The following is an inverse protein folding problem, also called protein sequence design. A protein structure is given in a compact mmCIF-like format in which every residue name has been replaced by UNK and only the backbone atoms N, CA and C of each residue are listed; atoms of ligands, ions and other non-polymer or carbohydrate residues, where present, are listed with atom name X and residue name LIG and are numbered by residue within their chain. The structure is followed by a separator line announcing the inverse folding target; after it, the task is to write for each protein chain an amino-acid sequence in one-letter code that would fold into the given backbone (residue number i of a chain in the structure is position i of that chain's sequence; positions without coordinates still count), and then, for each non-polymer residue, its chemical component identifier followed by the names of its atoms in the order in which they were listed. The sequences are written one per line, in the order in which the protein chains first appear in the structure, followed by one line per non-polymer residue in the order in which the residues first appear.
data_IF_770622130294
#
_entry.id   IF_770622130294
#
_cell.length_a   1.000
_cell.length_b   1.000
_cell.length_c   1.000
_cell.angle_alpha   90.00
_cell.angle_beta   90.00
_cell.angle_gamma   90.00
#
_symmetry.space_group_name_H-M   'P 1'
#
loop_
_entity.id
_entity.type
_entity.pdbx_description
1 polymer ?
#
# COMPACT_ATOMS: atom_id res chain seq x y z
N UNK A 1 -9.75 13.50 5.14
CA UNK A 1 -9.32 14.49 6.27
C UNK A 1 -7.93 15.00 5.76
N UNK A 2 -6.58 14.36 6.07
CA UNK A 2 -4.98 15.41 5.79
C UNK A 2 -5.19 16.15 4.62
N UNK A 3 -5.26 15.37 2.97
CA UNK A 3 -5.18 15.36 1.80
C UNK A 3 -5.87 16.94 2.00
N UNK A 4 -7.11 17.26 2.40
CA UNK A 4 -8.61 18.25 2.15
C UNK A 4 -7.99 19.21 3.29
N UNK A 5 -7.33 19.01 4.48
CA UNK A 5 -6.23 19.52 5.13
C UNK A 5 -5.44 20.59 4.31
N UNK A 6 -4.78 19.67 3.30
CA UNK A 6 -4.22 20.64 2.34
C UNK A 6 -4.41 21.40 1.16
N UNK A 7 -5.95 21.93 1.50
CA UNK A 7 -6.54 22.27 0.61
C UNK A 7 -7.30 21.29 -0.52
N UNK A 8 -6.57 19.82 -0.56
CA UNK A 8 -6.99 19.08 -1.93
C UNK A 8 -8.67 18.75 -1.77
N UNK A 9 -9.34 18.68 -2.93
CA UNK A 9 -11.01 18.10 -3.09
C UNK A 9 -10.53 16.51 -2.45
N UNK A 10 -11.51 15.99 -2.29
CA UNK A 10 -10.94 14.48 -1.97
C UNK A 10 -12.80 13.64 -2.58
N UNK A 11 -12.78 12.60 -3.18
CA UNK A 11 -13.76 11.82 -3.47
C UNK A 11 -13.38 10.57 -2.82
N UNK A 12 -13.98 9.92 -2.39
CA UNK A 12 -13.89 8.51 -2.16
C UNK A 12 -15.07 7.65 -2.84
N UNK A 13 -14.27 6.32 -3.46
CA UNK A 13 -15.18 5.20 -4.08
C UNK A 13 -15.02 3.82 -3.06
N UNK A 14 -16.11 4.11 -2.33
CA UNK A 14 -16.47 2.66 -1.20
C UNK A 14 -16.42 1.79 -1.97
N UNK A 15 -15.61 0.47 -1.26
CA UNK A 15 -16.14 -1.12 -1.84
C UNK A 15 -16.41 -1.62 -0.45
N UNK A 16 -16.66 -1.14 0.35
CA UNK A 16 -17.14 -2.01 1.52
C UNK A 16 -16.21 -2.52 2.24
N UNK A 17 -16.56 -3.57 3.10
CA UNK A 17 -15.19 -3.76 4.20
C UNK A 17 -14.61 -5.42 4.07
N UNK A 18 -14.94 -5.97 2.83
CA UNK A 18 -14.81 -7.23 2.15
C UNK A 18 -13.89 -7.24 0.56
N UNK A 19 -14.43 -6.69 -0.20
CA UNK A 19 -14.32 -6.57 -1.58
C UNK A 19 -13.42 -5.90 -1.89
N UNK A 20 -12.34 -6.30 -2.90
CA UNK A 20 -11.41 -5.72 -3.57
C UNK A 20 -11.85 -4.56 -4.34
N UNK A 21 -11.21 -3.34 -4.89
CA UNK A 21 -11.38 -2.11 -5.41
C UNK A 21 -12.17 -2.93 -7.03
N UNK A 22 -13.37 -2.29 -7.32
CA UNK A 22 -13.85 -2.70 -8.78
C UNK A 22 -13.09 -1.63 -9.90
N UNK A 23 -12.53 -2.59 -10.37
CA UNK A 23 -11.71 -1.82 -11.82
C UNK A 23 -12.51 -0.79 -12.72
N UNK A 24 -13.58 -1.60 -12.69
CA UNK A 24 -14.60 -1.18 -13.88
C UNK A 24 -15.63 0.07 -13.68
N UNK A 25 -15.22 0.36 -12.23
CA UNK A 25 -16.26 1.90 -11.73
C UNK A 25 -14.98 2.74 -11.71
N UNK A 26 -14.00 2.63 -11.12
CA UNK A 26 -12.57 3.31 -11.40
C UNK A 26 -11.95 3.68 -12.54
N UNK A 27 -12.42 2.79 -13.95
CA UNK A 27 -12.56 3.23 -15.16
C UNK A 27 -13.48 4.37 -15.44
N UNK A 28 -14.55 3.83 -15.24
CA UNK A 28 -15.83 4.72 -15.33
C UNK A 28 -15.74 5.93 -14.52
N UNK A 29 -15.36 6.23 -13.05
CA UNK A 29 -14.92 7.52 -12.96
C UNK A 29 -14.39 8.76 -13.45
N UNK A 30 -12.76 7.83 -13.87
CA UNK A 30 -11.93 8.91 -14.86
C UNK A 30 -12.27 8.61 -15.91
N UNK A 31 -12.98 8.06 -16.82
CA UNK A 31 -13.82 8.58 -18.02
C UNK A 31 -14.68 9.64 -17.82
N UNK A 32 -15.51 9.75 -17.29
CA UNK A 32 -16.58 11.12 -16.89
C UNK A 32 -15.18 11.90 -16.28
N UNK A 33 -14.42 11.86 -15.82
CA UNK A 33 -13.72 13.56 -16.07
C UNK A 33 -12.78 14.09 -17.19
N UNK A 34 -13.80 14.57 -17.91
CA UNK A 34 -13.08 15.06 -18.69
C UNK A 34 -12.55 16.23 -18.65
N UNK A 35 -12.63 16.67 -17.72
CA UNK A 35 -11.81 17.95 -17.68
C UNK A 35 -10.50 18.00 -16.39
N UNK A 36 -10.45 16.45 -16.48
CA UNK A 36 -8.52 16.44 -15.59
C UNK A 36 -8.66 16.95 -14.17
N UNK A 37 -9.88 16.87 -13.83
CA UNK A 37 -9.55 17.84 -12.43
C UNK A 37 -8.60 16.50 -11.10
N UNK A 38 -9.07 15.05 -11.16
CA UNK A 38 -8.91 14.05 -10.75
C UNK A 38 -7.17 14.12 -10.78
N UNK A 39 -6.51 14.73 -9.95
CA UNK A 39 -4.29 14.67 -10.10
C UNK A 39 -3.82 13.08 -9.59
N UNK A 40 -4.70 12.60 -8.73
CA UNK A 40 -4.17 11.23 -7.99
C UNK A 40 -5.22 10.13 -8.15
N UNK A 41 -4.74 9.08 -8.33
CA UNK A 41 -5.58 7.94 -7.15
C UNK A 41 -4.88 7.52 -6.62
N UNK A 42 -5.49 7.51 -4.96
CA UNK A 42 -4.64 6.65 -3.98
C UNK A 42 -5.47 5.29 -3.73
N UNK A 43 -4.61 4.68 -3.45
CA UNK A 43 -4.74 3.34 -2.95
C UNK A 43 -4.37 2.26 -2.17
N UNK A 44 -4.68 1.61 -1.22
CA UNK A 44 -3.74 0.76 -0.70
C UNK A 44 -3.38 -0.85 -1.54
N UNK A 45 -2.28 -1.12 -1.17
CA UNK A 45 -2.00 -2.90 -1.76
C UNK A 45 -2.90 -3.57 -0.89
N UNK A 46 -2.93 -3.45 0.65
CA UNK A 46 -3.06 -4.46 1.75
C UNK A 46 -4.01 -3.15 2.24
N UNK A 47 -5.31 -3.18 2.58
CA UNK A 47 -5.89 -2.33 3.80
C UNK A 47 -5.99 -3.66 5.43
N UNK A 48 -5.53 -2.78 6.37
CA UNK A 48 -4.99 -3.40 7.38
C UNK A 48 -6.22 -4.22 8.21
N UNK A 49 -6.98 -3.39 8.59
CA UNK A 49 -8.23 -3.40 9.20
C UNK A 49 -9.21 -4.64 8.64
N UNK A 50 -9.16 -4.77 6.80
CA UNK A 50 -10.18 -6.04 6.28
C UNK A 50 -9.32 -6.79 5.83
N UNK A 51 -8.10 -7.18 5.72
CA UNK A 51 -7.08 -7.85 5.26
C UNK A 51 -7.25 -8.01 3.50
N UNK A 52 -8.39 -7.46 2.69
CA UNK A 52 -8.56 -6.94 1.64
C UNK A 52 -7.23 -6.32 0.66
N UNK A 53 -6.53 -7.60 0.03
CA UNK A 53 -5.43 -7.30 -0.95
C UNK A 53 -6.36 -6.62 -2.46
N UNK A 54 -6.25 -5.56 -2.81
CA UNK A 54 -6.19 -4.86 -3.85
C UNK A 54 -5.33 -5.16 -5.39
N UNK A 55 -6.09 -5.22 -6.79
CA UNK A 55 -5.59 -5.47 -7.57
C UNK A 55 -5.02 -4.13 -8.31
N UNK A 56 -3.61 -3.36 -7.52
CA UNK A 56 -3.06 -2.25 -8.02
C UNK A 56 -2.92 -1.95 -9.16
N UNK A 57 -2.03 -3.05 -10.07
CA UNK A 57 -1.93 -3.47 -11.48
C UNK A 57 -2.78 -3.06 -12.39
N UNK A 58 -4.19 -3.62 -11.95
CA UNK A 58 -5.23 -3.63 -12.92
C UNK A 58 -6.09 -2.00 -12.32
N UNK A 59 -5.55 -1.60 -11.33
CA UNK A 59 -6.20 -0.18 -11.08
C UNK A 59 -4.98 0.66 -11.99
N UNK A 60 -4.02 0.40 -12.27
CA UNK A 60 -3.06 1.33 -13.38
C UNK A 60 -3.77 0.88 -14.78
N UNK A 61 -3.98 -0.04 -15.26
CA UNK A 61 -4.93 -0.95 -16.68
C UNK A 61 -6.15 0.48 -16.61
N UNK A 62 -6.73 0.43 -15.59
CA UNK A 62 -7.90 1.15 -15.50
C UNK A 62 -8.01 3.01 -15.98
N UNK A 63 -6.13 3.49 -15.47
CA UNK A 63 -6.58 4.56 -15.34
C UNK A 63 -6.24 5.06 -16.80
N UNK A 64 -4.94 3.77 -17.55
CA UNK A 64 -4.58 3.93 -19.04
C UNK A 64 -5.95 4.36 -19.89
N UNK A 65 -6.89 2.68 -19.58
CA UNK A 65 -7.95 2.65 -20.46
C UNK A 65 -8.78 3.63 -20.52
N UNK A 66 -8.87 4.60 -19.05
CA UNK A 66 -9.74 5.92 -19.17
C UNK A 66 -9.22 7.10 -20.03
N UNK A 67 -8.00 6.40 -20.79
CA UNK A 67 -6.31 7.60 -20.94
C UNK A 67 -6.46 9.01 -20.00
N UNK A 68 -6.82 9.08 -18.32
CA UNK A 68 -6.67 9.49 -17.99
C UNK A 68 -4.78 10.05 -17.29
N UNK A 69 -4.70 11.08 -17.13
CA UNK A 69 -3.01 11.66 -16.21
C UNK A 69 -2.82 11.35 -15.28
N UNK A 70 -3.89 10.99 -14.43
CA UNK A 70 -3.94 11.18 -12.74
C UNK A 70 -2.75 10.21 -12.24
N UNK A 71 -1.82 10.48 -11.28
CA UNK A 71 -1.05 9.90 -10.64
C UNK A 71 -1.75 8.68 -10.08
N UNK A 72 -0.90 7.54 -9.82
CA UNK A 72 -0.99 6.34 -8.72
C UNK A 72 -0.43 5.99 -7.69
N UNK A 73 -1.00 6.46 -6.45
CA UNK A 73 -0.13 6.42 -5.74
C UNK A 73 -0.71 5.05 -4.97
N UNK A 74 0.55 4.55 -4.05
CA UNK A 74 -0.07 3.35 -3.31
C UNK A 74 0.68 3.33 -1.84
N UNK A 75 -0.34 3.19 -0.66
CA UNK A 75 0.27 3.09 0.22
C UNK A 75 0.15 0.75 0.30
N UNK A 76 1.76 0.71 0.63
CA UNK A 76 2.02 -0.77 1.16
C UNK A 76 2.59 -0.98 1.77
N UNK A 77 2.45 -0.10 3.11
CA UNK A 77 3.00 -0.27 4.18
C UNK A 77 2.30 -1.84 4.89
N UNK A 78 1.32 -2.16 4.85
CA UNK A 78 1.15 -3.35 5.58
C UNK A 78 1.42 -4.37 5.36
N UNK A 79 1.56 -4.24 3.77
CA UNK A 79 2.20 -5.82 3.15
C UNK A 79 3.45 -5.59 2.38
N UNK A 80 4.13 -4.63 2.00
CA UNK A 80 5.51 -4.50 1.54
C UNK A 80 6.46 -5.60 2.08
N UNK A 81 7.17 -6.89 1.17
CA UNK A 81 8.07 -7.45 1.06
C UNK A 81 6.56 -8.70 1.86
N UNK A 82 6.00 -9.10 1.96
CA UNK A 82 5.02 -10.08 2.48
C UNK A 82 4.17 -10.83 1.12
N UNK A 83 3.38 -9.58 0.68
CA UNK A 83 2.75 -9.88 -0.73
C UNK A 83 3.19 -9.39 -1.86
N UNK A 84 3.37 -10.04 -2.99
CA UNK A 84 3.74 -9.42 -4.07
C UNK A 84 3.91 -8.11 -4.93
N UNK A 85 4.61 -7.59 -5.36
CA UNK A 85 4.35 -5.76 -4.95
C UNK A 85 5.64 -5.28 -6.30
N UNK A 86 5.53 -4.79 -7.50
CA UNK A 86 6.21 -4.26 -8.40
C UNK A 86 6.04 -3.37 -8.76
N UNK A 87 6.20 -1.71 -8.11
CA UNK A 87 6.05 -0.22 -8.37
C UNK A 87 6.67 -0.27 -9.87
N UNK A 88 7.25 -0.35 -10.46
CA UNK A 88 7.95 0.21 -11.97
C UNK A 88 6.99 -1.08 -12.83
N UNK A 89 7.13 -2.17 -12.60
CA UNK A 89 6.31 -3.36 -13.85
C UNK A 89 4.76 -2.97 -13.42
N UNK A 90 4.23 -2.12 -12.52
CA UNK A 90 2.81 -2.16 -12.77
C UNK A 90 2.43 -0.67 -12.92
N UNK A 91 3.63 0.20 -12.85
CA UNK A 91 3.42 2.00 -13.12
C UNK A 91 2.79 2.29 -12.12
N UNK A 92 3.02 2.00 -11.08
CA UNK A 92 3.13 3.13 -10.07
C UNK A 92 3.81 4.22 -9.71
N UNK A 93 3.23 4.98 -9.63
CA UNK A 93 3.75 6.85 -9.77
C UNK A 93 4.43 7.11 -8.19
N UNK A 94 3.76 6.73 -7.29
CA UNK A 94 4.42 6.62 -5.78
C UNK A 94 3.96 5.70 -5.29
N UNK A 95 4.66 5.40 -4.04
CA UNK A 95 4.45 4.46 -2.91
C UNK A 95 5.23 4.82 -1.97
N UNK A 96 4.22 4.77 -0.71
CA UNK A 96 4.58 5.23 0.71
C UNK A 96 5.02 3.17 1.43
N UNK A 97 5.61 3.19 2.08
CA UNK A 97 5.86 2.04 3.20
C UNK A 97 6.56 2.45 4.35
N UNK A 98 6.77 1.21 5.29
CA UNK A 98 7.46 2.01 6.90
C UNK A 98 8.29 0.54 7.27
N UNK A 99 9.41 0.80 7.69
CA UNK A 99 10.15 -0.82 8.25
C UNK A 99 9.77 -1.64 8.98
N UNK A 100 8.22 -1.31 9.66
CA UNK A 100 7.85 -2.16 10.90
C UNK A 100 6.88 -3.54 10.69
N UNK A 101 6.82 -3.54 9.35
CA UNK A 101 5.64 -4.72 8.55
C UNK A 101 6.87 -5.31 8.32
N UNK A 102 6.61 -5.85 6.98
CA UNK A 102 7.41 -7.20 5.98
C UNK A 102 8.50 -6.81 5.87
N UNK A 103 9.22 -5.83 6.20
CA UNK A 103 10.74 -5.39 5.91
C UNK A 103 11.45 -5.40 7.95
N UNK A 104 10.58 -6.15 8.51
CA UNK A 104 11.04 -6.89 9.69
C UNK A 104 11.80 -6.02 11.11
N UNK A 105 12.09 -4.75 11.11
CA UNK A 105 12.51 -3.74 11.70
C UNK A 105 11.46 -3.17 12.97
N UNK A 106 11.74 -2.36 14.16
CA UNK A 106 11.38 -1.65 14.85
C UNK A 106 10.75 0.10 13.96
N UNK A 107 9.59 0.10 14.27
CA UNK A 107 8.98 1.72 13.63
C UNK A 107 9.54 2.76 13.68
N UNK A 108 10.05 3.03 12.80
CA UNK A 108 11.13 4.67 12.65
C UNK A 108 11.44 5.03 11.55
N UNK A 109 11.47 4.34 10.45
CA UNK A 109 11.50 4.50 8.98
C UNK A 109 10.18 4.35 8.72
N UNK A 110 10.14 5.80 7.42
CA UNK A 110 9.30 5.91 6.42
C UNK A 110 10.06 6.02 5.30
N UNK A 111 9.18 5.33 4.14
CA UNK A 111 9.91 5.21 2.65
C UNK A 111 9.30 6.07 1.85
N UNK A 112 9.16 7.06 1.08
CA UNK A 112 8.21 7.43 -0.36
C UNK A 112 9.05 7.13 -1.53
N UNK A 113 8.89 6.39 -2.49
CA UNK A 113 9.46 6.37 -3.53
C UNK A 113 8.44 6.70 -4.77
N UNK A 114 8.80 7.60 -5.61
CA UNK A 114 8.60 7.87 -6.93
C UNK A 114 9.39 8.05 -8.33
N UNK A 115 8.41 8.39 -9.34
CA UNK A 115 9.01 7.76 -10.42
C UNK A 115 9.14 9.16 -11.21
N UNK A 116 9.36 9.34 -12.51
CA UNK A 116 9.83 10.84 -13.36
C UNK A 116 8.53 11.53 -13.61
N UNK A 117 7.40 10.58 -13.52
CA UNK A 117 6.30 11.40 -13.96
C UNK A 117 5.67 11.86 -12.01
N UNK A 118 5.98 11.40 -11.36
CA UNK A 118 5.76 12.24 -10.09
C UNK A 118 6.56 12.93 -9.80
N UNK A 119 7.51 12.93 -10.24
CA UNK A 119 9.06 14.11 -9.82
C UNK A 119 8.92 15.46 -10.61
N UNK A 120 8.03 15.61 -12.13
CA UNK A 120 7.66 16.22 -13.16
C UNK A 120 6.72 17.33 -12.49
N UNK A 121 5.21 16.23 -11.52
CA UNK A 121 4.48 17.40 -11.08
C UNK A 121 4.99 17.71 -9.35
N UNK A 122 5.90 16.87 -8.86
CA UNK A 122 6.60 17.90 -7.95
C UNK A 122 7.30 19.00 -8.13
N UNK A 123 7.71 18.94 -9.34
CA UNK A 123 8.53 20.01 -9.41
C UNK A 123 7.74 21.49 -9.46
N UNK A 124 6.76 21.39 -10.44
CA UNK A 124 5.20 22.29 -10.54
C UNK A 124 4.09 22.79 -9.44
N UNK A 125 4.41 21.76 -8.50
CA UNK A 125 3.55 21.83 -7.02
C UNK A 125 3.89 23.00 -6.15
N UNK A 126 3.36 23.89 -6.14
CA UNK A 126 3.03 24.84 -4.75
C UNK A 126 2.66 24.86 -3.26
N UNK A 127 1.87 23.95 -3.35
CA UNK A 127 1.48 23.56 -2.07
C UNK A 127 2.56 23.08 -1.37
N UNK A 128 3.65 23.79 -0.38
CA UNK A 128 4.71 22.90 0.34
C UNK A 128 4.67 23.85 1.22
N UNK A 129 4.60 22.33 2.54
CA UNK A 129 5.28 22.24 3.82
C UNK A 129 6.74 22.08 3.92
N UNK A 130 7.69 23.20 5.09
CA UNK A 130 8.67 22.52 5.20
C UNK A 130 9.00 21.22 5.33
N UNK A 131 8.19 20.10 6.12
CA UNK A 131 8.51 18.78 6.90
C UNK A 131 8.19 18.07 5.57
N UNK A 132 6.93 18.65 4.64
CA UNK A 132 6.66 17.36 3.43
C UNK A 132 7.18 17.86 2.44
N UNK A 133 7.89 18.48 2.53
CA UNK A 133 8.81 18.69 0.98
C UNK A 133 9.58 17.92 0.78
N UNK A 134 9.65 16.86 -0.10
CA UNK A 134 10.98 16.17 -0.32
C UNK A 134 12.24 16.94 -1.16
N UNK A 135 11.68 17.55 -1.56
CA UNK A 135 13.09 18.47 -3.00
C UNK A 135 14.29 18.28 -2.30
N UNK A 136 14.50 18.90 -0.91
CA UNK A 136 15.72 18.98 -0.47
C UNK A 136 16.26 17.24 -0.08
N UNK A 137 15.73 16.62 0.27
CA UNK A 137 15.76 15.34 0.63
C UNK A 137 16.34 14.59 -0.79
N UNK A 138 15.73 14.35 -1.99
CA UNK A 138 16.09 13.76 -3.13
C UNK A 138 17.48 14.29 -3.82
N UNK A 139 17.57 16.06 -3.85
CA UNK A 139 18.70 16.32 -4.46
C UNK A 139 20.13 16.47 -2.87
N UNK A 140 20.12 15.66 -2.10
CA UNK A 140 20.88 15.59 -0.93
C UNK A 140 22.17 15.09 -1.55
N UNK A 141 22.30 16.01 -0.88
CA UNK A 141 24.27 15.81 -1.04
C UNK A 141 24.91 15.42 0.36
N UNK A 142 24.54 15.64 1.45
CA UNK A 142 24.52 15.22 2.88
C UNK A 142 23.96 14.42 3.32
N UNK A 143 24.38 13.50 3.72
CA UNK A 143 23.42 12.02 4.74
C UNK A 143 22.08 12.93 5.65
N UNK A 144 22.05 14.22 6.02
CA UNK A 144 21.31 14.08 7.37
C UNK A 144 20.08 14.90 5.83
N UNK A 145 20.45 15.16 5.73
CA UNK A 145 19.29 15.73 3.87
C UNK A 145 17.97 14.73 3.75
N UNK A 146 18.35 13.67 3.43
CA UNK A 146 17.84 12.53 3.56
C UNK A 146 16.54 12.34 4.99
N UNK A 147 16.95 12.67 6.15
CA UNK A 147 15.82 12.71 7.06
C UNK A 147 15.64 14.03 7.59
N UNK A 148 15.94 15.37 7.32
CA UNK A 148 15.64 15.94 7.40
C UNK A 148 15.77 16.60 9.32
N UNK A 149 17.00 16.01 9.35
CA UNK A 149 17.64 15.94 10.37
C UNK A 149 18.63 14.94 11.07
N UNK A 150 18.76 14.63 12.47
CA UNK A 150 19.30 13.02 12.39
C UNK A 150 18.97 12.09 12.58
N UNK A 151 19.80 11.38 11.27
CA UNK A 151 19.34 9.98 10.59
C UNK A 151 19.35 8.70 11.73
N UNK A 152 18.06 8.11 11.75
CA UNK A 152 17.84 6.84 12.93
C UNK A 152 19.02 5.75 12.82
N UNK A 153 20.40 6.06 13.24
CA UNK A 153 21.10 5.34 12.94
C UNK A 153 20.93 3.44 12.97
N UNK A 154 20.49 3.58 14.63
CA UNK A 154 20.20 1.76 15.03
C UNK A 154 18.93 1.17 14.26
N UNK A 155 17.94 1.93 13.49
CA UNK A 155 16.86 1.77 12.68
C UNK A 155 17.57 1.45 11.68
N UNK A 156 18.97 1.97 10.86
CA UNK A 156 19.06 2.18 9.73
C UNK A 156 20.31 0.62 9.35
N UNK A 157 20.60 0.34 10.54
CA UNK A 157 21.40 -0.87 10.71
C UNK A 157 20.81 -2.31 10.93
N UNK A 158 19.11 -2.11 11.66
CA UNK A 158 18.64 -2.90 11.68
C UNK A 158 17.81 -3.15 10.43
N UNK A 159 17.79 -1.79 9.27
CA UNK A 159 17.02 -2.06 8.60
C UNK A 159 17.67 -2.77 6.85
N UNK A 160 19.57 -2.59 7.27
CA UNK A 160 20.33 -3.25 6.34
C UNK A 160 20.24 -4.53 6.91
N UNK A 161 20.59 -5.13 7.67
CA UNK A 161 20.47 -6.24 8.25
C UNK A 161 18.98 -7.25 7.46
N UNK A 162 17.91 -6.58 7.75
CA UNK A 162 16.37 -7.15 7.49
C UNK A 162 16.82 -7.38 5.93
N UNK A 163 17.42 -6.17 4.97
CA UNK A 163 17.10 -6.34 3.89
C UNK A 163 18.00 -7.51 3.19
N UNK A 164 19.04 -7.81 3.85
CA UNK A 164 20.69 -8.76 3.63
C UNK A 164 19.76 -10.09 3.72
N UNK A 165 18.87 -10.10 5.04
CA UNK A 165 18.39 -11.11 5.07
C UNK A 165 17.23 -11.58 3.86
N UNK A 166 16.27 -11.03 3.79
CA UNK A 166 15.23 -10.99 2.63
C UNK A 166 15.85 -11.17 1.41
N UNK A 167 17.24 -10.78 0.91
CA UNK A 167 18.24 -10.95 -0.35
C UNK A 167 18.75 -12.20 -0.28
N UNK A 168 19.34 -12.06 1.16
CA UNK A 168 19.51 -13.94 0.98
C UNK A 168 18.73 -15.19 0.74
N UNK A 169 17.38 -14.87 1.57
CA UNK A 169 16.00 -15.77 1.03
C UNK A 169 15.95 -15.96 -0.54
N UNK A 170 16.00 -14.47 -1.23
CA UNK A 170 15.07 -14.11 -2.20
C UNK A 170 13.95 -13.64 -2.23
N UNK A 171 13.80 -12.57 -2.81
CA UNK A 171 12.54 -12.44 -2.71
C UNK A 171 10.97 -12.38 -2.57
N UNK A 172 11.34 -13.49 -4.27
CA UNK A 172 10.33 -14.52 -4.60
C UNK A 172 10.25 -15.42 -3.01
N UNK A 173 11.29 -16.24 -2.93
CA UNK A 173 10.98 -17.06 -1.78
C UNK A 173 10.15 -16.29 -0.56
N UNK A 174 10.34 -15.73 -0.63
CA UNK A 174 10.27 -14.63 0.90
C UNK A 174 8.35 -14.92 0.29
N UNK A 175 8.17 -14.40 -0.76
CA UNK A 175 6.86 -14.58 -0.98
C UNK A 175 5.68 -15.87 -0.89
N UNK A 176 6.50 -16.64 -2.11
CA UNK A 176 6.06 -18.06 -1.18
C UNK A 176 6.14 -18.67 0.08
N UNK A 177 7.13 -18.25 0.92
CA UNK A 177 6.99 -18.16 2.34
C UNK A 177 5.89 -17.74 2.97
N UNK A 178 5.68 -16.57 2.94
CA UNK A 178 3.84 -15.85 3.23
C UNK A 178 2.93 -16.63 2.65
N UNK A 179 2.73 -16.83 1.37
CA UNK A 179 2.04 -17.97 1.24
C UNK A 179 1.42 -18.85 1.69
N UNK A 180 2.18 -19.99 1.74
CA UNK A 180 2.31 -20.92 2.72
C UNK A 180 1.85 -20.74 3.67
N UNK A 181 2.27 -20.04 4.59
CA UNK A 181 2.08 -19.52 6.06
C UNK A 181 0.52 -19.12 6.37
N UNK A 182 0.16 -18.06 5.35
CA UNK A 182 -1.17 -17.69 4.62
C UNK A 182 -2.09 -19.06 4.88
N UNK A 183 -2.06 -19.97 3.48
CA UNK A 183 -2.72 -20.76 3.42
C UNK A 183 -3.12 -21.96 4.54
N UNK A 184 -1.74 -22.36 5.58
CA UNK A 184 -1.92 -22.57 6.74
C UNK A 184 -3.31 -22.16 7.70
N UNK A 185 -2.99 -20.57 7.95
CA UNK A 185 -3.87 -20.21 8.61
C UNK A 185 -5.21 -20.00 8.36
N UNK A 186 -5.50 -20.00 6.82
CA UNK A 186 -7.07 -20.34 6.13
C UNK A 186 -7.34 -21.67 6.42
N UNK A 187 -6.65 -22.90 6.15
CA UNK A 187 -7.30 -23.76 6.09
C UNK A 187 -7.55 -24.35 7.69
N UNK A 188 -7.03 -23.73 8.83
CA UNK A 188 -7.06 -23.92 10.18
C UNK A 188 -8.52 -23.05 10.63
N UNK A 189 -8.89 -21.70 10.10
CA UNK A 189 -10.19 -20.77 10.13
C UNK A 189 -11.23 -21.90 9.78
N UNK A 190 -11.26 -22.28 8.20
CA UNK A 190 -11.86 -22.91 7.32
C UNK A 190 -12.60 -24.21 8.47
N UNK A 191 -12.07 -24.94 9.07
CA UNK A 191 -12.07 -26.00 10.08
C UNK A 191 -12.74 -25.56 11.52
N UNK A 192 -12.37 -24.48 12.10
CA UNK A 192 -13.19 -23.79 13.02
C UNK A 192 -14.26 -22.95 12.37
N UNK A 193 -14.50 -22.50 11.27
CA UNK A 193 -15.63 -21.93 10.77
C UNK A 193 -17.12 -22.59 10.19
N UNK A 194 -16.58 -23.86 10.45
CA UNK A 194 -17.73 -25.30 9.65
C UNK A 194 -19.08 -25.37 11.06
N UNK A 195 -18.48 -25.37 12.13
CA UNK A 195 -19.28 -25.04 13.40
C UNK A 195 -19.46 -23.99 14.02
N UNK A 196 -18.72 -22.64 13.46
CA UNK A 196 -18.15 -21.97 14.63
C UNK A 196 -18.66 -20.74 14.36
N UNK A 197 -18.67 -19.73 15.03
CA UNK A 197 -19.14 -18.08 14.81
C UNK A 197 -18.07 -17.40 14.46
N UNK A 198 -17.16 -17.67 13.65
CA UNK A 198 -16.14 -16.67 12.80
C UNK A 198 -16.13 -17.16 11.36
N UNK A 199 -16.00 -16.09 10.36
CA UNK A 199 -15.49 -16.69 9.39
C UNK A 199 -14.39 -15.42 8.88
N UNK A 200 -13.41 -16.04 7.79
CA UNK A 200 -12.78 -15.10 7.09
C UNK A 200 -13.60 -13.82 6.64
N UNK A 201 -13.08 -12.56 6.53
CA UNK A 201 -13.62 -11.92 6.21
C UNK A 201 -13.64 -11.49 4.20
N UNK A 202 -12.59 -11.63 3.98
CA UNK A 202 -12.56 -11.68 2.53
C UNK A 202 -13.08 -13.03 1.70
N UNK A 203 -14.16 -12.99 1.07
CA UNK A 203 -14.43 -14.44 0.56
C UNK A 203 -13.60 -14.58 -0.13
N UNK A 204 -13.22 -14.29 -1.24
CA UNK A 204 -12.77 -14.29 -2.61
C UNK A 204 -11.09 -14.65 -2.13
N UNK A 205 -10.66 -16.10 -2.19
CA UNK A 205 -9.28 -16.04 -1.83
C UNK A 205 -8.16 -15.59 -2.47
N UNK A 206 -8.53 -14.82 -3.99
CA UNK A 206 -7.97 -14.12 -4.59
C UNK A 206 -7.46 -12.39 -4.58
N UNK A 207 -8.52 -12.03 -3.36
CA UNK A 207 -8.20 -10.74 -2.84
C UNK A 207 -8.03 -10.59 -1.32
N UNK A 208 -7.73 -12.57 -0.61
CA UNK A 208 -6.68 -12.08 0.57
C UNK A 208 -5.30 -11.81 0.79
N UNK A 209 -5.00 -11.01 1.71
CA UNK A 209 -3.56 -10.61 1.74
C UNK A 209 -2.89 -12.00 2.86
N UNK A 210 -1.70 -11.95 1.95
CA UNK A 210 -0.52 -12.94 3.00
C UNK A 210 -0.52 -12.62 3.81
N UNK A 211 -0.25 -11.39 4.34
CA UNK A 211 0.04 -11.06 5.56
C UNK A 211 -0.54 -10.11 6.54
N UNK A 212 -2.07 -10.37 6.17
CA UNK A 212 -3.00 -9.88 6.88
C UNK A 212 -4.12 -11.26 6.75
N UNK A 213 -4.83 -11.79 7.75
CA UNK A 213 -5.93 -12.47 7.52
C UNK A 213 -6.71 -12.00 8.87
N UNK A 214 -8.05 -11.20 8.22
CA UNK A 214 -8.88 -10.73 9.12
C UNK A 214 -10.63 -11.67 9.90
N UNK A 215 -10.66 -11.60 10.60
CA UNK A 215 -12.03 -12.66 10.65
C UNK A 215 -13.28 -11.37 11.23
N UNK A 216 -14.04 -12.42 10.77
CA UNK A 216 -15.91 -11.38 11.15
C UNK A 216 -15.99 -12.66 12.03
N UNK A 217 -16.86 -11.77 13.09
CA UNK A 217 -17.19 -13.05 14.38
C UNK A 217 -18.90 -12.55 14.20
N UNK A 218 -19.86 -13.48 14.48
CA UNK A 218 -20.88 -13.44 14.94
C UNK A 218 -21.89 -12.37 15.94
N UNK A 219 -22.80 -11.87 15.88
CA UNK A 219 -23.00 -10.68 17.02
C UNK A 219 -22.96 -11.21 18.23
N UNK A 220 -22.59 -10.50 19.10
CA UNK A 220 -22.13 -11.05 20.48
C UNK A 220 -21.30 -11.27 21.10
N UNK A 221 -20.54 -12.28 20.06
CA UNK A 221 -19.08 -12.73 19.67
C UNK A 221 -17.57 -11.74 20.31
N UNK A 222 -17.54 -11.12 19.73
CA UNK A 222 -16.71 -9.64 20.03
C UNK A 222 -16.15 -8.95 20.96
N UNK A 223 -17.39 -8.94 21.95
CA UNK A 223 -17.22 -8.01 22.97
C UNK A 223 -16.82 -8.94 24.49
N UNK A 224 -15.58 -10.00 24.42
CA UNK A 224 -15.63 -10.71 25.57
C UNK A 224 -13.68 -10.24 25.69
#
# INVERSE_FOLDING_TARGET
EMAEGLGASVETIDFGDSDAVDLTQVEAVLKADTAGRIKAVLTVLVDTSTGVLNDVKGIRAAIDNAGHGALLMCDAIASLGCDEYHMDDWGVDITVAASQKGLMTPPGIGFVWFNDKADAVRETNNLVSKYWDWRPRVAGDEYWKFFDGTAPTHHLYGLREALDMIKDEGLQNVWVRHDGLAHAVWAAIDVWSADGPMQINVADPSARSRAITSLRLDEGQGDA
#
